data_IF_541309477010
#
_entry.id   IF_541309477010
#
_cell.length_a   1.000
_cell.length_b   1.000
_cell.length_c   1.000
_cell.angle_alpha   90.00
_cell.angle_beta   90.00
_cell.angle_gamma   90.00
#
_symmetry.space_group_name_H-M   'P 1'
#
loop_
_entity.id
_entity.type
_entity.pdbx_description
1 polymer ?
#
# COMPACT_ATOMS: atom_id res chain seq x y z
N UNK A 1 7.89 -14.30 12.80
CA UNK A 1 6.43 -15.29 13.17
C UNK A 1 5.86 -16.01 11.58
N UNK A 2 6.04 -15.03 10.76
CA UNK A 2 5.56 -15.68 9.62
C UNK A 2 6.81 -16.78 8.66
N UNK A 3 7.58 -16.51 8.90
CA UNK A 3 9.07 -17.28 8.52
C UNK A 3 8.82 -18.52 9.03
N UNK A 4 8.68 -18.51 10.19
CA UNK A 4 8.42 -20.11 11.36
C UNK A 4 6.77 -20.41 10.67
N UNK A 5 6.21 -20.11 11.20
CA UNK A 5 4.89 -20.49 9.64
C UNK A 5 4.97 -21.65 8.59
N UNK A 6 5.35 -20.42 7.43
CA UNK A 6 5.68 -21.49 6.27
C UNK A 6 6.51 -22.48 6.50
N UNK A 7 7.32 -22.64 7.90
CA UNK A 7 8.46 -23.87 8.09
C UNK A 7 7.47 -25.07 8.52
N UNK A 8 6.14 -24.61 8.97
CA UNK A 8 5.34 -25.70 9.74
C UNK A 8 4.16 -25.73 8.33
N UNK A 9 3.73 -24.97 7.37
CA UNK A 9 2.73 -25.43 6.84
C UNK A 9 3.46 -24.71 5.11
N UNK A 10 4.72 -24.88 4.66
CA UNK A 10 5.20 -24.47 3.37
C UNK A 10 3.99 -24.11 2.09
N UNK A 11 3.16 -24.87 2.08
CA UNK A 11 2.42 -24.33 1.23
C UNK A 11 0.72 -23.51 1.37
N UNK A 12 0.80 -22.70 2.82
CA UNK A 12 -0.75 -22.05 3.66
C UNK A 12 -0.14 -21.22 2.50
N UNK A 13 -1.32 -20.58 1.47
CA UNK A 13 -2.00 -19.41 0.48
C UNK A 13 -1.56 -18.08 1.56
N UNK A 14 -2.03 -18.18 2.38
CA UNK A 14 -1.89 -16.77 3.67
C UNK A 14 -0.78 -16.65 4.48
N UNK A 15 0.30 -17.31 4.20
CA UNK A 15 1.69 -17.34 4.44
C UNK A 15 2.30 -15.99 3.55
N UNK A 16 2.21 -17.36 2.96
CA UNK A 16 3.04 -16.95 1.78
C UNK A 16 2.05 -15.43 1.11
N UNK A 17 1.17 -15.10 0.79
CA UNK A 17 0.80 -13.29 0.64
C UNK A 17 1.05 -12.45 1.64
N UNK A 18 0.93 -12.74 3.21
CA UNK A 18 1.58 -12.07 4.22
C UNK A 18 2.83 -11.74 3.97
N UNK A 19 3.74 -12.44 3.07
CA UNK A 19 5.48 -12.33 2.89
C UNK A 19 5.09 -11.52 1.92
N UNK A 20 4.52 -11.43 1.05
CA UNK A 20 4.93 -10.87 -0.38
C UNK A 20 4.37 -9.08 -0.12
N UNK A 21 3.38 -9.09 1.17
CA UNK A 21 2.58 -7.85 1.21
C UNK A 21 3.79 -7.11 2.32
N UNK A 22 4.53 -7.56 3.32
CA UNK A 22 5.56 -7.16 4.19
C UNK A 22 6.71 -6.62 3.04
N UNK A 23 7.06 -7.62 2.60
CA UNK A 23 8.32 -7.16 1.33
C UNK A 23 7.92 -5.93 1.06
N UNK A 24 6.76 -5.46 0.23
CA UNK A 24 6.21 -4.43 -0.53
C UNK A 24 6.32 -3.46 0.83
N UNK A 25 5.52 -3.25 2.10
CA UNK A 25 5.62 -2.58 2.84
C UNK A 25 7.05 -1.67 3.47
N UNK A 26 8.18 -3.06 2.99
CA UNK A 26 9.61 -2.75 3.38
C UNK A 26 10.38 -1.87 2.24
N UNK A 27 9.72 -1.67 1.35
CA UNK A 27 10.35 -1.23 0.39
C UNK A 27 11.18 -2.13 -0.27
N UNK A 28 10.98 -3.56 -0.70
CA UNK A 28 11.36 -4.66 -1.36
C UNK A 28 10.95 -5.22 -2.53
N UNK A 29 10.38 -4.40 -3.25
CA UNK A 29 9.73 -4.04 -4.02
C UNK A 29 10.11 -5.54 -5.21
N UNK A 30 11.19 -5.74 -5.70
CA UNK A 30 11.64 -6.71 -6.77
C UNK A 30 11.02 -8.24 -5.56
N UNK A 31 11.29 -8.53 -4.52
CA UNK A 31 10.98 -9.93 -4.22
C UNK A 31 9.55 -9.67 -3.32
N UNK A 32 8.74 -8.47 -3.48
CA UNK A 32 7.19 -8.57 -3.41
C UNK A 32 6.80 -9.18 -4.61
N UNK A 33 7.33 -8.66 -5.91
CA UNK A 33 6.50 -9.08 -7.29
C UNK A 33 7.31 -10.48 -7.51
N UNK A 34 8.46 -11.06 -6.63
CA UNK A 34 8.63 -12.32 -7.32
C UNK A 34 7.49 -13.20 -6.21
N UNK A 35 7.43 -13.12 -5.23
CA UNK A 35 6.07 -13.88 -4.49
C UNK A 35 4.70 -13.70 -4.70
N UNK A 36 4.57 -12.60 -4.83
CA UNK A 36 2.82 -12.17 -5.35
C UNK A 36 2.74 -12.77 -6.62
N UNK A 37 3.66 -12.76 -7.44
CA UNK A 37 3.26 -13.20 -8.91
C UNK A 37 3.21 -14.82 -8.68
N UNK A 38 3.70 -15.72 -8.09
CA UNK A 38 4.24 -17.03 -7.75
C UNK A 38 2.89 -17.60 -7.20
N UNK A 39 2.32 -16.43 -6.44
CA UNK A 39 1.14 -17.17 -5.20
C UNK A 39 -0.11 -16.56 -6.03
N UNK A 40 -0.08 -15.46 -6.51
CA UNK A 40 -1.46 -15.62 -7.44
C UNK A 40 -1.91 -16.13 -8.80
N UNK A 41 -0.42 -17.21 -8.85
CA UNK A 41 -0.10 -18.05 -10.32
C UNK A 41 -1.08 -19.16 -9.65
N UNK A 42 -1.02 -19.71 -8.86
CA UNK A 42 -1.42 -21.05 -8.09
C UNK A 42 -3.64 -20.53 -7.68
N UNK A 43 -2.92 -19.27 -6.56
CA UNK A 43 -4.52 -18.72 -6.46
C UNK A 43 -4.71 -16.96 -6.54
N UNK A 44 -5.49 -16.69 -7.94
CA UNK A 44 -5.27 -15.69 -7.84
C UNK A 44 -6.63 -14.50 -6.57
N UNK A 45 -6.07 -13.63 -5.92
CA UNK A 45 -7.03 -12.73 -5.23
C UNK A 45 -6.70 -11.62 -4.85
N UNK A 46 -7.64 -10.92 -4.78
CA UNK A 46 -7.63 -9.51 -4.66
C UNK A 46 -6.67 -8.98 -4.32
N UNK A 47 -5.99 -8.97 -2.90
CA UNK A 47 -5.08 -8.29 -2.06
C UNK A 47 -3.83 -8.97 -2.87
N UNK A 48 -3.81 -9.89 -3.09
CA UNK A 48 -2.17 -10.38 -4.19
C UNK A 48 -1.91 -9.67 -5.13
N UNK A 49 -3.01 -9.45 -5.99
CA UNK A 49 -2.92 -8.88 -7.51
C UNK A 49 -2.80 -7.12 -6.81
N UNK A 50 -3.58 -6.49 -6.24
CA UNK A 50 -3.03 -5.27 -5.93
C UNK A 50 -1.88 -5.41 -5.03
N UNK A 51 -0.72 -6.20 -4.54
CA UNK A 51 0.19 -5.83 -3.79
C UNK A 51 1.22 -6.16 -4.90
N UNK A 52 1.05 -7.02 -5.91
CA UNK A 52 1.76 -7.19 -7.54
C UNK A 52 1.41 -5.83 -8.50
N UNK A 53 0.76 -5.22 -8.18
CA UNK A 53 0.24 -4.29 -9.01
C UNK A 53 1.16 -3.27 -8.59
N UNK A 54 1.12 -2.53 -6.99
CA UNK A 54 1.52 -1.86 -6.43
C UNK A 54 3.19 -1.78 -6.09
N UNK A 55 3.65 -2.79 -6.40
CA UNK A 55 4.80 -3.07 -6.13
C UNK A 55 5.88 -2.86 -7.48
N UNK A 56 5.16 -3.21 -8.78
CA UNK A 56 5.07 -3.26 -10.13
C UNK A 56 5.84 -1.41 -10.43
N UNK A 57 4.61 -1.04 -9.73
CA UNK A 57 4.62 0.80 -9.88
C UNK A 57 5.93 1.66 -9.25
N UNK A 58 6.04 0.93 -7.76
CA UNK A 58 7.39 1.45 -7.52
C UNK A 58 8.80 1.22 -8.27
N UNK A 59 8.69 -0.18 -8.92
CA UNK A 59 9.58 -0.79 -9.88
C UNK A 59 9.90 0.15 -11.01
N UNK A 60 8.85 0.82 -11.60
CA UNK A 60 8.51 1.99 -13.04
C UNK A 60 8.07 0.71 -13.55
N UNK A 61 7.87 -0.46 -13.79
CA UNK A 61 6.97 -1.54 -14.58
C UNK A 61 5.57 -1.03 -14.36
N UNK A 62 5.11 -0.08 -15.28
CA UNK A 62 4.11 0.72 -15.37
C UNK A 62 3.21 -0.09 -16.80
N UNK A 63 3.74 -1.06 -17.64
CA UNK A 63 2.96 -1.33 -18.25
C UNK A 63 2.59 -3.04 -17.80
N UNK A 64 3.70 -3.63 -17.00
CA UNK A 64 3.24 -4.84 -16.20
C UNK A 64 2.20 -4.70 -15.32
N UNK A 65 2.25 -3.15 -14.49
CA UNK A 65 1.17 -2.99 -13.70
C UNK A 65 -0.13 -3.16 -14.39
N UNK A 66 -0.22 -2.53 -15.52
CA UNK A 66 -1.82 -1.70 -16.18
C UNK A 66 -2.02 -3.57 -16.76
N UNK A 67 -1.43 -4.24 -16.87
CA UNK A 67 -1.54 -5.80 -17.07
C UNK A 67 -2.40 -6.12 -16.00
N UNK A 68 -1.77 -6.36 -14.85
CA UNK A 68 -1.71 -6.69 -13.30
C UNK A 68 -3.13 -6.10 -13.01
N UNK A 69 -3.40 -4.74 -13.21
CA UNK A 69 -4.44 -4.44 -13.27
C UNK A 69 -5.71 -4.37 -13.51
N UNK A 70 -5.89 -4.67 -14.88
CA UNK A 70 -6.88 -4.98 -15.38
C UNK A 70 -7.14 -6.52 -15.64
N UNK A 71 -6.13 -7.38 -15.23
CA UNK A 71 -6.35 -8.30 -15.17
C UNK A 71 -7.36 -8.92 -13.94
N UNK A 72 -6.76 -8.20 -12.62
CA UNK A 72 -7.28 -7.97 -11.14
C UNK A 72 -9.02 -7.71 -10.98
N UNK A 73 -8.83 -6.56 -12.17
CA UNK A 73 -10.22 -5.97 -11.83
C UNK A 73 -11.71 -6.42 -13.15
N UNK A 74 -11.09 -7.67 -14.01
CA UNK A 74 -12.03 -8.35 -14.60
C UNK A 74 -11.83 -9.63 -13.44
N UNK A 75 -11.05 -10.28 -12.35
CA UNK A 75 -11.42 -11.25 -11.83
C UNK A 75 -12.24 -10.72 -10.51
N UNK A 76 -11.69 -9.39 -10.26
CA UNK A 76 -12.61 -9.27 -9.09
C UNK A 76 -12.90 -7.93 -8.83
N UNK A 77 -14.31 -7.92 -10.00
CA UNK A 77 -14.90 -6.72 -10.64
C UNK A 77 -15.46 -5.39 -9.34
N UNK A 78 -15.79 -6.19 -8.16
CA UNK A 78 -16.35 -4.87 -6.95
C UNK A 78 -15.36 -4.93 -6.35
N UNK A 79 -13.85 -4.71 -6.42
CA UNK A 79 -13.09 -4.24 -5.74
C UNK A 79 -12.25 -2.93 -6.31
N UNK A 80 -12.63 -1.55 -5.43
CA UNK A 80 -11.95 -0.81 -6.09
C UNK A 80 -10.76 0.10 -5.39
N UNK A 81 -9.68 -1.63 -5.36
CA UNK A 81 -8.51 -0.87 -4.92
C UNK A 81 -7.49 -0.94 -6.42
N UNK A 82 -7.89 -1.12 -7.25
CA UNK A 82 -7.27 -0.87 -8.51
C UNK A 82 -7.14 0.33 -9.48
N UNK A 83 -8.18 1.17 -9.03
CA UNK A 83 -8.18 2.26 -9.00
C UNK A 83 -7.87 3.37 -9.33
N UNK A 84 -7.37 3.56 -7.51
CA UNK A 84 -5.82 4.24 -7.48
C UNK A 84 -4.52 3.91 -7.59
N UNK A 85 -3.79 2.47 -8.21
CA UNK A 85 -2.96 2.09 -9.14
C UNK A 85 -3.33 2.41 -9.75
N UNK A 86 -4.36 3.11 -10.91
CA UNK A 86 -4.34 2.93 -12.05
C UNK A 86 -4.24 4.62 -12.04
N UNK A 87 -4.71 5.38 -11.18
CA UNK A 87 -4.09 6.71 -11.04
C UNK A 87 -2.87 7.24 -11.16
N UNK A 88 -2.02 5.91 -9.78
CA UNK A 88 -0.61 5.88 -10.00
C UNK A 88 0.07 6.05 -11.26
N UNK A 89 -0.34 5.41 -12.16
CA UNK A 89 0.10 5.28 -13.56
C UNK A 89 -0.10 6.08 -14.31
N UNK A 90 -1.14 6.41 -14.42
CA UNK A 90 -1.44 7.62 -14.97
C UNK A 90 -0.76 9.12 -14.86
N UNK A 91 -0.45 9.16 -13.51
CA UNK A 91 0.11 10.97 -13.10
C UNK A 91 1.91 10.30 -12.94
N UNK A 92 2.09 8.90 -13.13
CA UNK A 92 3.53 9.19 -13.33
C UNK A 92 4.15 8.40 -14.78
N UNK A 93 3.24 8.63 -15.88
CA UNK A 93 2.99 9.05 -17.37
C UNK A 93 3.05 10.27 -18.08
N UNK A 94 2.54 11.14 -16.60
CA UNK A 94 2.15 12.64 -16.75
C UNK A 94 0.99 12.80 -17.23
N UNK A 95 0.48 12.08 -17.64
CA UNK A 95 -1.11 12.39 -18.04
C UNK A 95 -1.94 12.58 -16.66
N UNK A 96 -1.95 13.93 -15.89
CA UNK A 96 -2.56 14.95 -15.21
C UNK A 96 -4.04 14.57 -14.95
N UNK A 97 -4.87 14.21 -15.92
CA UNK A 97 -6.01 14.56 -16.57
C UNK A 97 -6.69 12.80 -16.34
N UNK A 98 -6.06 12.00 -16.76
CA UNK A 98 -6.35 10.37 -16.54
C UNK A 98 -6.08 10.42 -15.13
N UNK A 99 -5.25 10.87 -14.00
CA UNK A 99 -5.22 10.63 -12.68
C UNK A 99 -6.33 11.35 -12.24
N UNK A 100 -6.52 12.18 -12.44
CA UNK A 100 -7.61 12.69 -11.92
C UNK A 100 -9.18 12.04 -12.10
N UNK A 101 -9.41 12.18 -13.61
CA UNK A 101 -10.59 11.09 -13.84
C UNK A 101 -10.59 10.00 -13.15
N UNK A 102 -9.38 8.66 -12.56
CA UNK A 102 -9.37 7.89 -11.79
C UNK A 102 -9.58 7.83 -10.49
N UNK A 103 -9.31 9.28 -9.95
CA UNK A 103 -9.13 9.92 -8.25
C UNK A 103 -10.45 10.12 -8.08
N UNK A 104 -11.27 10.96 -8.83
CA UNK A 104 -13.06 11.19 -8.81
C UNK A 104 -13.83 9.82 -8.75
N UNK A 105 -13.20 8.78 -9.73
CA UNK A 105 -13.95 7.60 -9.43
C UNK A 105 -13.94 7.15 -8.76
N UNK A 106 -12.83 6.89 -8.25
CA UNK A 106 -12.60 6.08 -6.62
C UNK A 106 -12.80 6.75 -5.71
N UNK A 107 -13.24 8.42 -5.61
CA UNK A 107 -13.93 9.18 -4.43
C UNK A 107 -15.13 8.81 -4.67
N UNK A 108 -15.81 9.32 -5.86
CA UNK A 108 -17.28 8.60 -5.39
C UNK A 108 -17.77 7.04 -5.49
N UNK A 109 -16.65 6.24 -5.73
CA UNK A 109 -17.02 5.10 -5.28
C UNK A 109 -17.05 4.59 -4.21
N UNK A 110 -16.48 5.42 -2.86
CA UNK A 110 -16.09 5.39 -1.74
C UNK A 110 -17.25 4.42 -0.78
N UNK A 111 -18.26 4.27 -1.22
CA UNK A 111 -19.15 3.96 0.05
C UNK A 111 -18.96 1.99 -0.50
N UNK A 112 -18.14 1.05 -1.17
CA UNK A 112 -17.81 0.02 -1.71
C UNK A 112 -17.61 -0.70 -0.73
N UNK A 113 -15.83 -0.56 0.11
CA UNK A 113 -15.35 -1.43 1.16
C UNK A 113 -14.64 -1.01 2.11
N UNK A 114 -14.42 -1.97 3.31
CA UNK A 114 -13.39 -0.88 4.47
C UNK A 114 -11.55 -0.78 4.15
N UNK A 115 -11.65 -0.43 2.81
CA UNK A 115 -10.44 -0.69 2.51
C UNK A 115 -9.61 0.65 2.02
N UNK A 116 -10.89 1.66 1.87
CA UNK A 116 -10.65 2.99 1.58
C UNK A 116 -9.38 3.90 1.99
N UNK A 117 -9.00 3.67 2.69
CA UNK A 117 -7.70 3.80 3.31
C UNK A 117 -5.98 3.67 2.16
N UNK A 118 -6.08 2.72 1.70
CA UNK A 118 -5.42 2.05 1.03
C UNK A 118 -5.38 2.77 -0.35
N UNK A 119 -6.73 3.26 -0.74
CA UNK A 119 -7.23 4.16 -2.06
C UNK A 119 -6.48 5.58 -1.43
N UNK A 120 -6.80 6.05 -0.34
CA UNK A 120 -6.51 7.19 0.27
C UNK A 120 -4.95 7.58 -0.20
N UNK A 121 -3.93 6.30 0.33
CA UNK A 121 -2.32 6.49 0.17
C UNK A 121 -2.34 6.86 -1.38
N UNK A 122 -3.04 5.73 -2.05
CA UNK A 122 -2.43 5.91 -3.53
C UNK A 122 -3.21 7.23 -3.84
N UNK A 123 -3.89 7.62 -3.58
CA UNK A 123 -4.38 9.35 -3.53
C UNK A 123 -2.98 10.44 -3.29
N UNK A 124 -2.71 10.44 -2.40
CA UNK A 124 -1.65 10.88 -1.78
C UNK A 124 -0.54 10.72 -2.85
N UNK A 125 -0.03 9.70 -3.15
CA UNK A 125 1.01 9.57 -3.73
C UNK A 125 0.92 10.02 -5.48
N UNK A 126 -0.28 9.87 -5.86
CA UNK A 126 -0.59 10.74 -7.13
C UNK A 126 -0.37 12.38 -6.98
N UNK A 127 -0.66 12.95 -5.99
CA UNK A 127 -0.33 14.33 -5.55
C UNK A 127 0.90 14.67 -5.62
N UNK A 128 1.92 14.09 -4.85
CA UNK A 128 2.65 13.85 -4.67
C UNK A 128 3.37 13.88 -5.99
N UNK A 129 3.28 12.70 -6.97
CA UNK A 129 3.88 12.80 -8.25
C UNK A 129 3.77 13.75 -9.01
N UNK A 130 2.35 14.84 -8.79
CA UNK A 130 2.29 16.07 -9.59
C UNK A 130 2.73 17.22 -8.94
N UNK A 131 3.20 16.51 -7.95
CA UNK A 131 3.69 18.21 -7.48
C UNK A 131 2.92 19.17 -7.05
N UNK A 132 1.54 18.47 -6.70
CA UNK A 132 0.44 19.08 -5.70
C UNK A 132 0.66 18.79 -4.06
N UNK A 133 1.81 18.81 -3.76
CA UNK A 133 2.32 19.09 -1.92
C UNK A 133 0.89 18.93 -0.99
N UNK A 134 0.14 20.03 -1.02
CA UNK A 134 -0.45 20.88 0.14
C UNK A 134 -1.51 19.31 -0.24
N UNK A 135 -2.18 18.81 -1.29
CA UNK A 135 -3.08 17.48 -1.22
C UNK A 135 -2.74 16.24 -0.93
N UNK A 136 -1.46 16.56 -1.15
CA UNK A 136 -0.56 15.23 -1.38
C UNK A 136 -0.55 14.85 0.36
N UNK A 137 -0.62 15.69 1.39
CA UNK A 137 -0.33 16.01 2.92
C UNK A 137 -1.81 15.50 3.64
N UNK A 138 -2.15 16.58 2.61
CA UNK A 138 -3.90 16.73 3.05
C UNK A 138 -4.53 14.84 2.85
N UNK A 139 -4.12 14.01 1.83
CA UNK A 139 -4.49 13.04 1.55
C UNK A 139 -3.95 11.90 2.73
N UNK A 140 -2.40 12.16 2.64
CA UNK A 140 -1.71 11.54 3.75
C UNK A 140 -2.00 11.45 5.04
N UNK A 141 -2.60 13.03 5.58
CA UNK A 141 -3.24 12.49 7.13
C UNK A 141 -4.40 11.98 7.23
N UNK A 142 -5.25 12.29 6.24
CA UNK A 142 -6.83 11.26 6.18
C UNK A 142 -6.82 10.40 6.02
N UNK A 143 -5.92 9.36 5.41
CA UNK A 143 -5.10 8.06 5.29
C UNK A 143 -4.99 7.56 6.86
N UNK A 144 -3.93 8.00 7.46
CA UNK A 144 -3.53 7.84 8.71
C UNK A 144 -4.62 7.74 9.68
N UNK A 145 -5.26 8.79 9.84
CA UNK A 145 -6.24 8.76 10.75
C UNK A 145 -7.42 7.10 10.32
N UNK A 146 -7.53 7.53 8.86
CA UNK A 146 -9.21 6.68 8.89
C UNK A 146 -8.49 5.10 9.09
N UNK A 147 -7.28 4.68 9.21
CA UNK A 147 -6.77 3.45 9.93
C UNK A 147 -5.39 2.84 9.08
N UNK A 148 -4.69 3.18 8.61
CA UNK A 148 -3.14 3.38 7.89
C UNK A 148 -1.95 3.69 8.56
N UNK A 149 -1.77 4.08 9.70
CA UNK A 149 -1.17 4.26 10.54
C UNK A 149 0.71 3.49 9.78
N UNK A 150 0.62 2.97 9.07
CA UNK A 150 1.98 2.37 8.43
C UNK A 150 3.59 3.03 8.42
N UNK A 151 4.21 3.42 9.53
CA UNK A 151 5.45 4.14 9.26
C UNK A 151 6.00 3.50 8.20
N UNK A 152 6.26 2.59 8.16
CA UNK A 152 7.09 1.56 7.04
C UNK A 152 6.84 1.97 5.62
N UNK A 153 5.55 1.70 5.31
CA UNK A 153 5.11 2.33 3.91
C UNK A 153 4.68 3.53 3.53
N UNK A 154 4.96 4.57 4.66
CA UNK A 154 5.02 5.88 4.20
C UNK A 154 6.71 6.78 4.45
N UNK A 155 7.49 6.13 5.04
CA UNK A 155 9.17 6.22 5.19
C UNK A 155 9.41 6.03 3.79
N UNK A 156 9.19 4.61 3.46
CA UNK A 156 9.88 3.84 2.10
C UNK A 156 9.50 4.24 0.86
N UNK A 157 7.88 4.77 0.64
CA UNK A 157 7.17 5.21 -0.55
C UNK A 157 8.00 6.40 -1.27
N UNK A 158 8.49 5.45 -2.16
CA UNK A 158 9.34 6.47 -3.32
C UNK A 158 8.91 7.72 -4.00
N UNK A 159 7.82 7.75 -4.29
CA UNK A 159 6.62 8.36 -4.63
C UNK A 159 6.42 9.71 -3.92
N UNK A 160 6.88 9.92 -2.57
CA UNK A 160 7.24 10.95 -1.77
C UNK A 160 8.21 11.62 -1.31
N UNK A 161 9.16 10.76 -2.25
CA UNK A 161 10.65 11.59 -2.24
C UNK A 161 10.93 13.08 -2.59
N UNK A 162 9.53 13.54 -3.02
CA UNK A 162 9.60 15.58 -3.17
C UNK A 162 9.04 15.92 -2.54
N UNK A 163 8.50 15.14 -1.37
CA UNK A 163 8.18 15.64 -0.15
C UNK A 163 8.80 15.56 1.42
N UNK A 164 10.00 14.62 1.54
CA UNK A 164 10.72 14.36 2.53
C UNK A 164 11.83 15.44 2.91
N UNK A 165 11.89 16.47 2.30
CA UNK A 165 12.41 17.91 2.92
C UNK A 165 10.99 18.49 3.40
N UNK A 166 9.92 18.50 3.48
CA UNK A 166 8.95 19.55 3.66
C UNK A 166 9.02 19.14 5.34
N UNK A 167 8.45 20.56 6.19
CA UNK A 167 8.48 20.04 7.03
C UNK A 167 6.93 19.68 8.00
N UNK A 168 5.71 19.67 6.85
CA UNK A 168 4.46 18.96 7.35
C UNK A 168 4.82 17.58 7.52
N UNK A 169 5.36 17.15 5.98
CA UNK A 169 5.71 15.53 6.04
C UNK A 169 6.86 15.38 7.12
N UNK A 170 7.75 15.79 7.45
CA UNK A 170 8.82 15.30 8.61
C UNK A 170 7.81 15.19 10.24
N UNK A 171 7.14 16.60 10.14
CA UNK A 171 5.72 16.11 11.42
C UNK A 171 5.18 15.27 11.27
N UNK A 172 4.33 14.90 10.69
CA UNK A 172 3.16 13.35 9.86
C UNK A 172 4.58 12.13 10.23
N UNK A 173 6.19 11.79 9.55
CA UNK A 173 6.72 10.89 10.22
C UNK A 173 6.99 10.93 11.57
N UNK A 174 7.09 11.73 11.97
CA UNK A 174 7.36 12.03 13.99
C UNK A 174 6.36 11.69 14.71
N UNK A 175 4.88 11.91 14.00
CA UNK A 175 3.54 11.32 14.62
C UNK A 175 3.23 10.03 14.31
N UNK A 176 3.49 9.48 13.48
CA UNK A 176 3.60 8.07 13.27
C UNK A 176 4.51 7.22 14.13
N UNK A 177 6.16 7.78 14.14
CA UNK A 177 6.75 7.25 15.00
C UNK A 177 6.67 6.83 16.43
N UNK A 178 6.14 7.93 16.79
CA UNK A 178 5.74 8.11 18.15
C UNK A 178 4.74 6.91 18.83
N UNK A 179 3.38 7.22 17.80
CA UNK A 179 2.19 5.81 17.82
C UNK A 179 2.61 4.87 17.67
N UNK A 180 3.86 4.21 16.92
CA UNK A 180 4.61 3.37 16.43
C UNK A 180 5.54 2.50 17.94
N UNK A 181 6.00 3.58 18.74
CA UNK A 181 6.22 3.17 19.72
C UNK A 181 5.57 2.60 21.10
N UNK A 182 4.15 3.76 20.70
CA UNK A 182 3.61 3.92 22.11
C UNK A 182 2.76 2.02 21.83
N UNK A 183 2.72 1.39 20.96
CA UNK A 183 1.77 0.54 20.23
C UNK A 183 2.34 -0.68 20.70
N UNK A 184 4.06 -0.49 20.17
CA UNK A 184 5.16 -1.28 20.31
C UNK A 184 5.73 -1.44 22.06
N UNK A 185 5.25 -0.32 22.87
CA UNK A 185 5.18 -0.87 24.72
C UNK A 185 4.08 -1.55 25.28
N UNK A 186 3.24 -1.14 24.46
CA UNK A 186 1.71 -1.88 24.81
C UNK A 186 1.65 -3.13 24.52
N UNK A 187 1.93 -3.68 23.39
CA UNK A 187 2.16 -5.06 23.00
C UNK A 187 3.31 -6.32 23.94
N UNK A 188 4.71 -5.15 24.34
CA UNK A 188 5.44 -5.92 24.78
C UNK A 188 4.98 -5.75 26.73
N UNK A 189 4.38 -4.72 27.01
CA UNK A 189 3.95 -5.32 28.25
C UNK A 189 2.39 -6.29 28.16
N UNK A 190 1.36 -6.11 27.76
CA UNK A 190 0.45 -7.34 27.46
C UNK A 190 1.15 -8.51 27.20
N UNK A 191 2.19 -8.54 26.59
CA UNK A 191 3.13 -9.93 26.20
C UNK A 191 3.26 -10.47 27.16
N UNK A 192 3.71 -9.81 28.15
CA UNK A 192 4.74 -10.07 29.50
C UNK A 192 3.39 -10.71 30.48
N UNK A 193 2.16 -9.70 30.62
CA UNK A 193 1.46 -10.12 31.50
C UNK A 193 0.39 -11.20 30.89
N UNK A 194 0.17 -11.61 29.54
CA UNK A 194 -0.29 -12.93 29.41
C UNK A 194 0.36 -14.16 29.14
N UNK A 195 1.48 -13.92 28.55
CA UNK A 195 2.52 -15.29 28.41
C UNK A 195 3.34 -15.36 29.89
N UNK A 196 3.52 -15.09 30.53
CA UNK A 196 3.99 -15.14 32.21
C UNK A 196 3.85 -15.84 32.94
N UNK A 197 2.62 -16.32 32.80
CA UNK A 197 1.76 -17.42 33.71
C UNK A 197 1.63 -19.25 32.66
#
# INVERSE_FOLDING_TARGET
MYQRASAINPDDPFAERLIGTLEALRGNYAASVQIERLSSAKTPEAWGLHTLGFAQVRLGDLAGAEKTIDNASRLFPMVNLYDGLRAEVAALRGDAAAAQRAIDKTIHDQKAFGHFHHVAFNIACVFATLGRKEDALQWLRSCIEDGFPCLAAVENEPLFASLRSDAEFQKVITELRATREHYSRVFEDLRKTIWSA
#
